data_IF_011674044691
#
_entry.id   IF_011674044691
#
_cell.length_a   1.000
_cell.length_b   1.000
_cell.length_c   1.000
_cell.angle_alpha   90.00
_cell.angle_beta   90.00
_cell.angle_gamma   90.00
#
_symmetry.space_group_name_H-M   'P 1'
#
loop_
_entity.id
_entity.type
_entity.pdbx_description
1 polymer ?
#
# COMPACT_ATOMS: atom_id res chain seq x y z
N UNK A 1 -4.71 20.38 -15.19
CA UNK A 1 -3.73 19.36 -15.34
C UNK A 1 -4.35 18.53 -15.01
N UNK A 2 -3.85 17.22 -15.35
CA UNK A 2 -4.36 16.20 -15.12
C UNK A 2 -3.23 15.70 -13.92
N UNK A 3 -3.94 15.01 -12.47
CA UNK A 3 -3.17 14.74 -11.65
C UNK A 3 -1.81 13.76 -11.87
N UNK A 4 -0.71 13.73 -11.61
CA UNK A 4 0.10 12.91 -11.16
C UNK A 4 -0.12 11.80 -10.29
N UNK A 5 0.03 10.40 -10.49
CA UNK A 5 -0.14 9.08 -10.51
C UNK A 5 1.03 8.48 -9.21
N UNK A 6 1.12 8.00 -8.33
CA UNK A 6 1.91 6.66 -8.62
C UNK A 6 0.76 5.54 -7.96
N UNK A 7 1.08 4.62 -8.57
CA UNK A 7 0.55 3.56 -8.39
C UNK A 7 1.18 2.04 -7.75
N UNK A 8 0.55 1.15 -7.29
CA UNK A 8 1.10 0.33 -6.39
C UNK A 8 0.51 -1.12 -6.49
N UNK A 9 1.07 -2.15 -6.73
CA UNK A 9 0.96 -3.62 -6.84
C UNK A 9 1.10 -4.12 -5.81
N UNK A 10 0.38 -5.07 -5.14
CA UNK A 10 0.81 -5.27 -3.46
C UNK A 10 0.43 -6.93 -3.62
N UNK A 11 0.69 -7.72 -2.58
CA UNK A 11 -0.06 -8.97 -2.02
C UNK A 11 -0.34 -8.72 -0.74
N UNK A 12 -1.48 -9.19 -0.04
CA UNK A 12 -1.41 -9.40 1.48
C UNK A 12 -1.63 -10.70 1.55
N UNK A 13 -1.22 -11.07 2.18
CA UNK A 13 -2.51 -12.40 3.52
C UNK A 13 -2.10 -12.17 5.25
N UNK A 14 -2.25 -12.95 5.59
CA UNK A 14 -2.67 -13.46 7.30
C UNK A 14 -1.95 -14.93 7.40
N UNK A 15 -1.28 -15.18 7.99
CA UNK A 15 -1.16 -16.68 8.68
C UNK A 15 -3.16 -17.41 8.76
N UNK A 16 -3.47 -16.85 9.03
CA UNK A 16 -5.19 -17.08 10.24
C UNK A 16 -6.09 -16.61 9.77
N UNK A 17 -7.21 -17.51 8.64
CA UNK A 17 -8.15 -16.32 7.91
C UNK A 17 -9.00 -15.29 9.43
N UNK A 18 -8.75 -15.90 10.43
CA UNK A 18 -9.79 -15.42 11.42
C UNK A 18 -9.30 -14.05 12.27
N UNK A 19 -7.57 -13.49 11.71
CA UNK A 19 -7.29 -12.27 11.93
C UNK A 19 -6.35 -11.56 10.60
N UNK A 20 -7.30 -10.43 10.27
CA UNK A 20 -7.45 -9.29 9.40
C UNK A 20 -6.04 -8.88 9.30
N UNK A 21 -5.07 -9.13 8.07
CA UNK A 21 -4.16 -8.28 7.62
C UNK A 21 -4.64 -6.96 7.01
N UNK A 22 -3.72 -6.00 7.21
CA UNK A 22 -3.72 -4.48 6.19
C UNK A 22 -2.57 -4.06 6.10
N UNK A 23 -2.39 -3.37 4.96
CA UNK A 23 -1.27 -2.75 4.47
C UNK A 23 -1.59 -1.34 3.94
N UNK A 24 -0.89 -0.21 4.55
CA UNK A 24 -1.26 1.32 4.38
C UNK A 24 -0.09 1.68 3.75
N UNK A 25 -0.16 2.36 2.69
CA UNK A 25 0.32 3.50 2.02
C UNK A 25 1.04 4.46 2.56
N UNK A 26 1.75 5.60 3.08
CA UNK A 26 1.57 6.65 4.07
C UNK A 26 2.27 7.50 3.11
N UNK A 27 1.79 8.57 2.76
CA UNK A 27 3.02 9.72 2.22
C UNK A 27 3.13 10.94 3.12
N UNK A 28 4.54 11.11 3.37
CA UNK A 28 4.68 12.60 4.19
C UNK A 28 4.42 12.32 5.81
N UNK A 29 4.04 10.85 6.17
CA UNK A 29 3.78 10.93 7.41
C UNK A 29 2.00 10.03 7.24
N UNK A 30 1.01 11.02 6.15
CA UNK A 30 -0.19 11.05 6.03
C UNK A 30 -0.90 9.65 5.14
N UNK A 31 -1.72 9.07 5.69
CA UNK A 31 -2.16 7.62 5.09
C UNK A 31 -2.80 7.90 4.18
N UNK A 32 -2.65 7.32 2.89
CA UNK A 32 -3.03 7.68 1.43
C UNK A 32 -3.92 6.66 0.97
N UNK A 33 -3.96 5.39 1.19
CA UNK A 33 -3.98 4.30 0.75
C UNK A 33 -4.20 3.10 1.80
N UNK A 34 -5.10 2.11 1.92
CA UNK A 34 -5.12 0.85 2.87
C UNK A 34 -5.89 -0.16 2.23
N UNK A 35 -5.03 -1.55 1.84
CA UNK A 35 -5.93 -2.57 1.77
C UNK A 35 -5.87 -3.78 3.38
N UNK A 36 -7.44 -4.34 3.04
CA UNK A 36 -6.89 -5.39 4.04
C UNK A 36 -7.49 -6.89 3.21
N UNK A 37 -7.21 -7.67 3.65
CA UNK A 37 -7.25 -8.86 4.02
C UNK A 37 -7.40 -9.97 4.99
N UNK A 38 -8.34 -11.41 4.86
CA UNK A 38 -8.36 -12.27 5.78
C UNK A 38 -8.21 -13.80 5.11
N UNK A 39 -6.97 -13.34 3.63
CA UNK A 39 -7.08 -14.21 3.08
C UNK A 39 -5.62 -15.09 3.79
N UNK A 40 -5.64 -16.41 3.41
CA UNK A 40 -4.01 -17.26 4.32
C UNK A 40 -3.19 -17.35 2.72
N UNK A 41 -3.88 -16.67 1.42
CA UNK A 41 -3.25 -16.99 0.43
C UNK A 41 -2.66 -15.66 -0.31
N UNK A 42 -1.85 -15.35 -1.11
CA UNK A 42 -1.67 -14.02 -1.24
C UNK A 42 -2.56 -13.50 -2.39
N UNK A 43 -3.26 -12.54 -1.77
CA UNK A 43 -4.43 -11.88 -2.97
C UNK A 43 -3.36 -10.46 -3.49
N UNK A 44 -3.89 -10.63 -4.97
CA UNK A 44 -2.95 -9.41 -5.24
C UNK A 44 -4.37 -8.32 -4.91
N UNK A 45 -3.45 -6.78 -4.57
CA UNK A 45 -4.43 -5.57 -4.53
C UNK A 45 -3.77 -4.72 -5.53
N UNK A 46 -4.50 -3.66 -5.81
CA UNK A 46 -3.96 -2.89 -6.74
C UNK A 46 -4.12 -1.59 -6.11
N UNK A 47 -3.89 -0.52 -6.61
CA UNK A 47 -4.19 1.03 -6.25
C UNK A 47 -3.43 2.07 -6.96
N UNK A 48 -4.05 3.73 -6.73
CA UNK A 48 -3.30 4.74 -7.10
C UNK A 48 -3.95 5.31 -6.20
N UNK A 49 -2.38 6.91 -6.06
CA UNK A 49 -3.30 7.48 -5.12
C UNK A 49 -3.04 8.99 -6.46
N UNK A 50 -3.34 10.15 -6.32
CA UNK A 50 -3.14 11.21 -6.98
C UNK A 50 -1.95 12.16 -6.05
N UNK A 51 -1.29 12.52 -6.84
CA UNK A 51 -0.23 13.12 -6.09
C UNK A 51 -0.14 14.64 -6.54
N UNK A 52 0.50 15.46 -5.88
CA UNK A 52 0.73 17.40 -5.87
C UNK A 52 1.92 17.75 -5.29
N UNK A 53 2.67 16.58 -5.52
CA UNK A 53 4.11 16.72 -4.68
C UNK A 53 5.08 18.05 -5.47
N UNK A 54 4.91 18.75 -4.37
CA UNK A 54 6.03 20.11 -4.29
C UNK A 54 7.47 19.98 -4.68
N UNK A 55 8.34 20.47 -5.10
CA UNK A 55 10.03 20.45 -5.56
C UNK A 55 10.51 20.49 -3.79
N UNK A 56 10.91 18.71 -3.63
CA UNK A 56 11.42 18.42 -2.45
C UNK A 56 11.67 17.19 -2.15
N UNK A 57 11.96 16.27 -0.98
CA UNK A 57 12.32 15.18 -0.28
C UNK A 57 10.62 14.87 -0.10
N UNK A 58 9.96 13.93 -0.38
CA UNK A 58 8.87 13.26 0.40
C UNK A 58 8.99 11.63 0.42
N UNK A 59 8.16 11.50 1.16
CA UNK A 59 8.44 10.05 1.88
C UNK A 59 7.27 9.41 1.27
N UNK A 60 7.68 7.75 1.01
CA UNK A 60 6.45 7.07 0.93
C UNK A 60 6.85 5.60 1.65
N UNK A 61 5.99 5.41 2.73
CA UNK A 61 6.17 4.17 3.64
C UNK A 61 5.21 3.41 3.43
N UNK A 62 5.61 2.27 2.92
CA UNK A 62 4.34 0.85 3.66
C UNK A 62 4.51 0.85 5.13
N UNK A 63 3.65 0.76 5.52
CA UNK A 63 3.10 -0.07 6.85
C UNK A 63 2.39 -1.51 6.83
N UNK A 64 2.61 -2.63 7.49
CA UNK A 64 1.85 -3.63 7.66
C UNK A 64 1.51 -3.77 9.10
N UNK A 65 0.42 -4.15 8.97
CA UNK A 65 -0.77 -4.62 10.46
C UNK A 65 -1.12 -5.54 10.43
N UNK A 66 -1.15 -6.47 11.59
CA UNK A 66 -2.38 -7.66 11.69
C UNK A 66 -2.84 -7.50 12.84
N UNK A 67 -4.20 -8.02 13.25
CA UNK A 67 -5.16 -8.55 14.28
C UNK A 67 -4.29 -9.00 15.44
N UNK A 68 -4.37 -8.79 16.58
CA UNK A 68 -3.25 -9.44 17.84
C UNK A 68 -3.39 -10.97 17.45
N UNK A 69 -2.30 -11.63 17.70
CA UNK A 69 -2.08 -12.64 17.54
C UNK A 69 -2.07 -13.32 16.03
N UNK A 70 -2.01 -13.02 15.24
CA UNK A 70 -1.92 -13.29 13.53
C UNK A 70 -0.65 -12.63 13.57
N UNK A 71 -0.28 -13.21 11.96
CA UNK A 71 0.91 -12.87 10.98
C UNK A 71 0.52 -12.65 10.21
N UNK A 72 0.90 -11.23 9.64
CA UNK A 72 0.64 -10.66 8.19
C UNK A 72 1.86 -11.06 7.50
N UNK A 73 1.40 -10.98 5.97
CA UNK A 73 3.13 -10.97 5.29
C UNK A 73 2.38 -9.65 4.06
N UNK A 74 3.04 -9.48 3.13
CA UNK A 74 3.47 -8.39 1.92
C UNK A 74 4.46 -8.65 0.92
N UNK A 75 4.10 -8.96 -0.31
CA UNK A 75 5.39 -8.78 -0.86
C UNK A 75 4.50 -7.05 -1.85
N UNK A 76 5.98 -6.11 -2.22
CA UNK A 76 5.75 -5.22 -2.83
C UNK A 76 6.32 -5.56 -4.13
N UNK A 77 4.96 -5.69 -5.15
CA UNK A 77 5.60 -6.19 -6.32
C UNK A 77 6.24 -5.03 -7.47
N UNK A 78 5.55 -3.76 -6.94
CA UNK A 78 5.88 -2.51 -8.26
C UNK A 78 5.46 -1.43 -7.26
N UNK A 79 6.42 -0.34 -7.71
CA UNK A 79 5.78 1.04 -7.07
C UNK A 79 6.31 1.92 -8.62
N UNK A 80 5.31 2.86 -9.35
CA UNK A 80 5.93 3.40 -10.26
C UNK A 80 5.01 4.65 -10.37
N UNK A 81 6.02 5.75 -10.55
CA UNK A 81 5.44 7.24 -10.93
C UNK A 81 5.61 7.80 -12.24
N UNK A 82 4.33 8.43 -12.72
CA UNK A 82 4.29 8.79 -14.45
C UNK A 82 4.35 9.84 -14.41
N UNK A 83 5.33 11.03 -14.48
CA UNK A 83 5.36 12.48 -14.82
C UNK A 83 4.97 12.12 -16.47
N UNK A 84 3.67 12.65 -16.31
CA UNK A 84 3.12 13.08 -18.09
C UNK A 84 3.97 14.95 -18.46
N UNK A 85 5.21 14.45 -19.46
CA UNK A 85 5.15 15.64 -19.81
C UNK A 85 4.08 16.27 -20.92
#
# INVERSE_FOLDING_TARGET
TVPEKVKFAVTIKTSDAGKKASLGIYVDGELELEWESNSTDYELKTGTIDVSWTEGLHTVEAKLKVEAGGTAYNQLLEIYYSLRR
#
